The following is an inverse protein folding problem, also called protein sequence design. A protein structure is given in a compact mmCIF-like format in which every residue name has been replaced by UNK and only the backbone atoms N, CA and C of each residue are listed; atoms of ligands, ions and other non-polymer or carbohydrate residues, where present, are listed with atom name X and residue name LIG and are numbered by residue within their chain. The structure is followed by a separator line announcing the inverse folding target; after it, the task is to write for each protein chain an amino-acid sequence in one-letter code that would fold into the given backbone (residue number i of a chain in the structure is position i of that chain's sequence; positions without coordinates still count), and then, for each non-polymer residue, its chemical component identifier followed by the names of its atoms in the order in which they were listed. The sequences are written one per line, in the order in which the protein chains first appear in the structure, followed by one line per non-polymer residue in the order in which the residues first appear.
data_IF_781244655850
#
_entry.id   IF_781244655850
#
_cell.length_a   1.000
_cell.length_b   1.000
_cell.length_c   1.000
_cell.angle_alpha   90.00
_cell.angle_beta   90.00
_cell.angle_gamma   90.00
#
_symmetry.space_group_name_H-M   'P 1'
#
loop_
_entity.id
_entity.type
_entity.pdbx_description
1 polymer ?
#
# COMPACT_ATOMS: atom_id res chain seq x y z
N UNK A 1 -16.03 12.91 6.03
CA UNK A 1 -15.72 11.58 5.45
C UNK A 1 -14.39 11.24 5.23
N UNK A 2 -13.91 10.41 6.01
CA UNK A 2 -11.99 9.69 5.70
C UNK A 2 -12.25 9.02 4.45
N UNK A 3 -10.73 9.18 3.94
CA UNK A 3 -10.20 7.96 2.79
C UNK A 3 -8.76 7.90 3.16
N UNK A 4 -9.07 6.75 3.21
CA UNK A 4 -7.63 5.78 3.24
C UNK A 4 -6.89 5.57 2.10
N UNK A 5 -6.14 5.94 1.19
CA UNK A 5 -5.67 4.55 0.24
C UNK A 5 -4.15 4.94 -0.02
N UNK A 6 -3.65 4.14 -0.85
CA UNK A 6 -2.18 4.33 -1.11
C UNK A 6 -1.39 3.38 -2.66
N UNK A 7 -0.20 3.75 -2.69
CA UNK A 7 0.10 3.07 -3.67
C UNK A 7 1.56 2.74 -3.70
N UNK A 8 1.99 1.12 -4.19
CA UNK A 8 2.90 0.50 -3.79
C UNK A 8 4.14 1.53 -4.95
N UNK A 9 5.18 1.79 -4.62
CA UNK A 9 6.50 2.35 -5.38
C UNK A 9 7.11 1.46 -5.75
N UNK A 10 6.60 0.51 -7.10
CA UNK A 10 7.28 -0.26 -7.24
C UNK A 10 7.68 -0.35 -9.01
N UNK A 11 7.75 1.31 -9.38
CA UNK A 11 8.74 1.65 -10.15
C UNK A 11 7.39 2.85 -11.06
N UNK A 12 7.45 3.56 -11.87
CA UNK A 12 6.96 4.52 -12.68
C UNK A 12 5.55 4.29 -12.90
N UNK A 13 4.56 5.61 -12.60
CA UNK A 13 3.66 5.09 -12.43
C UNK A 13 3.13 5.11 -13.65
N UNK A 14 1.95 4.30 -14.82
CA UNK A 14 1.61 4.07 -15.91
C UNK A 14 0.00 4.55 -15.65
N UNK A 15 -0.89 4.78 -17.10
CA UNK A 15 -2.02 4.95 -16.66
C UNK A 15 -3.39 4.38 -16.03
N UNK A 16 -2.93 3.35 -15.79
CA UNK A 16 -3.77 2.43 -15.07
C UNK A 16 -4.16 2.47 -13.62
N UNK A 17 -1.85 3.27 -13.21
CA UNK A 17 -2.62 3.58 -12.01
C UNK A 17 -3.30 4.88 -11.95
N UNK A 18 -3.36 5.53 -12.94
CA UNK A 18 -3.96 6.73 -12.84
C UNK A 18 -5.47 7.02 -12.92
N UNK A 19 -6.00 6.34 -13.37
CA UNK A 19 -7.20 6.10 -13.58
C UNK A 19 -7.97 5.12 -12.21
N UNK A 20 -6.94 4.30 -12.19
CA UNK A 20 -7.47 3.19 -10.76
C UNK A 20 -7.16 3.33 -9.38
N UNK A 21 -6.51 4.72 -9.10
CA UNK A 21 -6.25 5.38 -8.33
C UNK A 21 -6.06 6.98 -8.10
N UNK A 22 -5.07 7.57 -8.38
CA UNK A 22 -4.22 8.90 -8.42
C UNK A 22 -6.05 9.42 -8.36
N UNK A 23 -6.07 9.58 -9.63
CA UNK A 23 -7.57 10.12 -10.25
C UNK A 23 -8.97 10.51 -9.39
N UNK A 24 -8.86 8.96 -8.30
CA UNK A 24 -9.89 8.64 -7.17
C UNK A 24 -9.60 9.48 -6.10
N UNK A 25 -7.85 9.51 -6.08
CA UNK A 25 -7.92 10.81 -4.94
C UNK A 25 -8.18 12.00 -4.89
N UNK A 26 -7.82 12.64 -6.32
CA UNK A 26 -8.02 14.08 -6.76
C UNK A 26 -9.54 14.19 -6.32
N UNK A 27 -10.25 13.20 -7.09
CA UNK A 27 -12.08 13.43 -7.18
C UNK A 27 -12.28 13.63 -5.36
N UNK A 28 -11.95 12.90 -4.41
CA UNK A 28 -12.33 12.43 -3.05
C UNK A 28 -11.68 14.00 -2.57
N UNK A 29 -10.81 14.34 -2.82
CA UNK A 29 -10.08 15.83 -2.18
C UNK A 29 -11.52 16.80 -2.62
N UNK A 30 -11.23 17.15 -3.78
CA UNK A 30 -12.46 17.74 -4.53
C UNK A 30 -14.00 18.12 -3.80
N UNK A 31 -14.15 16.33 -3.40
CA UNK A 31 -15.58 16.30 -2.51
C UNK A 31 -15.43 16.81 -0.60
N UNK A 32 -14.23 17.23 -0.65
CA UNK A 32 -14.28 17.22 1.01
C UNK A 32 -13.84 16.59 1.61
N UNK A 33 -13.83 15.28 1.03
CA UNK A 33 -13.09 14.49 1.99
C UNK A 33 -11.62 14.38 2.52
N UNK A 34 -11.86 14.22 3.93
CA UNK A 34 -10.32 14.23 4.32
C UNK A 34 -9.15 13.08 4.15
N UNK A 35 -8.59 13.21 3.21
CA UNK A 35 -7.72 12.29 2.25
C UNK A 35 -6.28 12.05 2.92
N UNK A 36 -6.05 10.85 3.50
CA UNK A 36 -4.84 10.36 3.83
C UNK A 36 -4.34 9.26 3.02
N UNK A 37 -3.47 9.51 2.14
CA UNK A 37 -2.96 8.92 0.98
C UNK A 37 -1.18 8.71 1.27
N UNK A 38 -1.07 7.00 1.34
CA UNK A 38 0.34 6.73 1.70
C UNK A 38 1.02 6.04 1.02
N UNK A 39 2.64 6.20 0.71
CA UNK A 39 2.96 5.20 -0.24
C UNK A 39 3.41 3.92 0.78
N UNK A 40 3.00 3.18 0.34
CA UNK A 40 3.25 1.61 0.53
C UNK A 40 4.52 1.07 0.66
N UNK A 41 5.76 1.77 0.90
CA UNK A 41 6.43 1.61 0.87
C UNK A 41 7.23 -0.03 1.80
N UNK A 42 6.55 0.24 2.99
CA UNK A 42 6.93 -1.53 3.45
C UNK A 42 6.60 -2.78 2.72
N UNK A 43 5.44 -2.36 1.83
CA UNK A 43 4.42 -3.59 0.69
C UNK A 43 5.12 -3.42 -0.01
N UNK A 44 6.40 -2.66 -0.17
CA UNK A 44 7.47 -3.13 -1.28
C UNK A 44 8.63 -4.11 -1.24
N UNK A 45 8.93 -3.97 0.08
CA UNK A 45 9.96 -4.92 0.81
C UNK A 45 9.56 -6.33 0.44
N UNK A 46 8.27 -7.10 0.25
CA UNK A 46 7.71 -8.58 0.11
C UNK A 46 8.21 -8.94 -1.30
N UNK A 47 8.77 -7.69 -2.26
CA UNK A 47 9.49 -8.18 -3.89
C UNK A 47 10.93 -7.89 -3.23
N UNK A 48 11.79 -7.39 -2.06
CA UNK A 48 13.17 -7.47 -2.36
C UNK A 48 13.86 -6.48 -3.27
N UNK A 49 13.28 -5.21 -3.04
CA UNK A 49 13.79 -4.01 -3.54
C UNK A 49 15.46 -3.65 -3.59
N UNK A 50 16.27 -3.48 -4.29
CA UNK A 50 17.14 -2.48 -4.31
C UNK A 50 17.03 -1.50 -3.55
N UNK A 51 17.25 -0.88 -2.34
CA UNK A 51 16.96 0.28 -0.99
C UNK A 51 17.23 1.50 -1.90
N UNK A 52 18.25 1.50 -2.73
CA UNK A 52 18.30 3.05 -3.57
C UNK A 52 17.10 2.85 -4.47
N UNK A 53 16.83 2.08 -5.55
CA UNK A 53 15.74 2.03 -6.19
C UNK A 53 14.27 1.95 -4.97
N UNK A 54 14.07 1.74 -4.42
CA UNK A 54 13.33 1.94 -3.56
C UNK A 54 12.78 3.32 -3.01
N UNK A 55 14.15 4.04 -2.99
CA UNK A 55 13.94 5.69 -1.91
C UNK A 55 13.42 6.13 -3.60
N UNK A 56 14.33 5.99 -4.64
CA UNK A 56 13.66 6.60 -5.90
C UNK A 56 12.56 6.67 -6.27
N UNK A 57 11.83 5.43 -6.09
CA UNK A 57 10.57 5.11 -7.03
C UNK A 57 9.41 5.65 -5.27
N UNK A 58 9.89 5.60 -4.48
CA UNK A 58 9.20 6.44 -3.48
C UNK A 58 9.09 7.93 -3.27
N UNK A 59 9.86 8.71 -3.77
CA UNK A 59 10.12 10.05 -4.53
C UNK A 59 9.24 10.12 -5.92
N UNK A 60 9.54 9.51 -6.65
CA UNK A 60 8.59 9.50 -7.97
C UNK A 60 6.99 9.74 -7.34
N UNK A 61 6.63 8.20 -7.02
CA UNK A 61 5.10 8.42 -6.12
C UNK A 61 4.87 10.09 -5.36
N UNK A 62 5.71 10.50 -5.01
CA UNK A 62 5.41 11.77 -4.38
C UNK A 62 5.23 12.55 -5.33
N UNK A 63 6.15 13.06 -6.47
CA UNK A 63 5.91 13.70 -7.25
C UNK A 63 4.85 13.85 -8.18
N UNK A 64 4.35 12.48 -8.43
CA UNK A 64 3.23 11.81 -9.29
C UNK A 64 1.66 12.43 -8.56
N UNK A 65 1.98 12.38 -7.26
CA UNK A 65 1.11 12.70 -6.48
C UNK A 65 0.57 14.33 -6.32
N UNK A 66 1.72 14.98 -6.67
CA UNK A 66 1.56 16.29 -6.65
C UNK A 66 1.23 16.72 -8.13
N UNK A 67 1.65 16.10 -9.06
CA UNK A 67 1.74 16.30 -10.31
C UNK A 67 0.37 15.92 -10.63
N UNK A 68 -0.67 14.91 -9.91
CA UNK A 68 -2.01 15.02 -10.78
C UNK A 68 -3.19 15.46 -10.17
N UNK A 69 -2.55 17.03 -8.99
CA UNK A 69 -3.23 17.42 -8.20
C UNK A 69 -3.77 17.59 -6.93
N UNK A 70 -3.07 16.32 -6.58
CA UNK A 70 -2.81 16.53 -4.90
C UNK A 70 -2.61 17.23 -4.24
N UNK A 71 -3.43 18.19 -3.36
CA UNK A 71 -3.21 19.33 -2.39
C UNK A 71 -2.53 18.80 -1.65
N UNK A 72 -1.25 19.27 -1.05
CA UNK A 72 -1.05 18.79 0.49
C UNK A 72 -1.14 19.43 1.51
N UNK A 73 -2.09 21.29 1.17
CA UNK A 73 -2.89 21.46 2.22
C UNK A 73 -4.35 21.00 2.64
N UNK A 74 -5.43 19.87 1.37
CA UNK A 74 -5.69 19.42 1.52
C UNK A 74 -6.30 18.03 2.14
N UNK A 75 -4.93 17.32 1.80
CA UNK A 75 -4.88 15.95 1.64
C UNK A 75 -3.41 15.61 2.39
N UNK A 76 -3.67 14.44 3.47
CA UNK A 76 -2.26 14.11 4.16
C UNK A 76 -1.69 13.02 3.24
N UNK A 77 -0.88 13.45 2.79
CA UNK A 77 0.41 12.36 2.14
C UNK A 77 1.75 12.05 2.84
N UNK A 78 2.13 10.64 3.42
CA UNK A 78 2.89 9.71 3.71
C UNK A 78 3.28 8.83 3.24
N UNK A 79 4.50 8.38 4.25
CA UNK A 79 4.68 7.03 4.19
C UNK A 79 4.88 5.99 5.01
N UNK A 80 4.34 4.83 4.45
CA UNK A 80 3.77 4.06 5.47
C UNK A 80 4.55 3.50 7.04
N UNK A 81 6.00 3.47 6.65
CA UNK A 81 6.66 3.41 7.45
C UNK A 81 7.01 4.34 8.18
N UNK A 82 6.07 5.51 7.89
CA UNK A 82 5.96 6.55 9.03
C UNK A 82 5.10 6.38 10.29
N UNK A 83 4.70 5.12 10.21
CA UNK A 83 3.20 5.10 10.83
C UNK A 83 3.69 3.40 11.61
N UNK A 84 4.45 3.47 12.51
CA UNK A 84 4.97 2.49 12.97
C UNK A 84 3.80 1.32 13.78
N UNK A 85 2.50 1.90 14.17
CA UNK A 85 1.78 1.55 14.79
C UNK A 85 0.98 0.36 13.84
N UNK A 86 1.04 0.52 12.14
CA UNK A 86 0.33 -0.25 11.51
C UNK A 86 1.04 -1.59 11.55
N UNK A 87 2.63 -1.84 11.55
CA UNK A 87 3.35 -2.97 11.90
C UNK A 87 3.20 -3.53 12.96
N UNK A 88 3.36 -2.71 14.36
CA UNK A 88 2.64 -3.61 15.89
C UNK A 88 1.33 -4.17 15.68
N UNK A 89 0.51 -3.59 15.53
CA UNK A 89 -1.08 -4.17 14.92
C UNK A 89 -0.56 -5.12 14.29
N UNK A 90 0.04 -5.52 12.81
CA UNK A 90 -0.26 -6.46 12.43
C UNK A 90 0.67 -7.58 13.08
N UNK A 91 2.19 -7.36 14.19
CA UNK A 91 2.55 -8.04 14.58
C UNK A 91 1.37 -8.70 15.71
N UNK A 92 0.96 -8.01 16.38
CA UNK A 92 -0.35 -8.44 17.30
C UNK A 92 -1.40 -9.41 16.70
N UNK A 93 -1.97 -8.66 15.66
CA UNK A 93 -2.76 -9.65 14.73
C UNK A 93 -2.29 -11.48 14.78
N UNK A 94 -1.34 -11.36 13.96
CA UNK A 94 -0.41 -11.67 13.57
C UNK A 94 -0.58 -13.29 14.63
N UNK A 95 0.01 -12.71 15.91
CA UNK A 95 -0.39 -13.87 17.08
C UNK A 95 -1.73 -14.50 17.14
N UNK A 96 -2.90 -13.61 16.94
CA UNK A 96 -4.31 -14.29 16.51
C UNK A 96 -4.55 -15.06 15.54
N UNK A 97 -3.78 -14.56 14.60
CA UNK A 97 -4.32 -15.30 13.20
C UNK A 97 -4.31 -16.78 12.69
N UNK A 98 -5.08 -17.86 12.54
CA UNK A 98 -4.59 -19.30 12.60
C UNK A 98 -3.91 -18.81 11.01
N UNK A 99 -2.91 -20.28 11.05
CA UNK A 99 -2.64 -20.52 9.40
C UNK A 99 -3.50 -20.73 8.39
N UNK A 100 -4.55 -22.01 8.77
CA UNK A 100 -5.63 -21.78 7.37
C UNK A 100 -6.72 -20.77 7.35
N UNK A 101 -6.73 -19.41 7.69
CA UNK A 101 -6.66 -18.48 7.38
C UNK A 101 -6.12 -17.82 6.57
N UNK A 102 -4.96 -17.68 7.11
CA UNK A 102 -3.97 -17.03 6.45
C UNK A 102 -3.45 -17.52 4.40
N UNK A 103 -3.47 -18.95 4.62
CA UNK A 103 -3.89 -19.86 3.61
C UNK A 103 -4.91 -19.88 1.92
N UNK A 104 -6.22 -19.47 3.19
CA UNK A 104 -7.26 -19.13 2.12
C UNK A 104 -7.71 -17.88 1.77
N UNK A 105 -6.47 -17.12 1.63
CA UNK A 105 -6.30 -15.38 1.41
C UNK A 105 -6.15 -15.68 -0.18
N UNK A 106 -6.37 -15.00 -0.96
CA UNK A 106 -6.59 -14.97 -2.30
C UNK A 106 -5.32 -14.58 -2.64
N UNK A 107 -4.03 -13.78 -2.41
CA UNK A 107 -2.93 -13.24 -2.62
C UNK A 107 -2.21 -14.84 -2.48
N UNK A 108 -2.20 -15.52 -1.47
CA UNK A 108 -1.69 -16.59 -1.33
C UNK A 108 -2.15 -17.54 -2.23
N UNK A 109 -3.00 -18.01 -2.50
CA UNK A 109 -3.70 -19.05 -3.46
C UNK A 109 -3.09 -18.59 -4.97
N UNK A 110 -3.23 -17.26 -5.28
CA UNK A 110 -2.64 -16.59 -6.97
C UNK A 110 -0.93 -17.12 -6.37
N UNK A 111 -0.51 -16.71 -5.73
CA UNK A 111 1.09 -16.98 -5.63
C UNK A 111 1.75 -18.46 -5.48
N UNK A 112 1.18 -19.05 -4.75
CA UNK A 112 1.08 -20.69 -4.97
C UNK A 112 1.14 -21.20 -6.34
N UNK A 113 -0.23 -20.80 -6.92
CA UNK A 113 -0.73 -21.03 -8.39
C UNK A 113 0.80 -21.03 -9.55
N UNK A 114 0.89 -19.60 -8.80
CA UNK A 114 2.78 -19.56 -10.16
C UNK A 114 3.77 -20.32 -9.44
N UNK A 115 3.88 -21.12 -8.65
CA UNK A 115 4.90 -21.58 -7.87
C UNK A 115 5.68 -20.31 -7.44
N UNK A 116 5.31 -18.74 -7.04
CA UNK A 116 6.17 -18.19 -6.95
C UNK A 116 6.44 -18.31 -5.29
N UNK A 117 8.02 -17.97 -4.58
CA UNK A 117 8.36 -17.97 -3.03
C UNK A 117 7.19 -17.30 -2.58
N UNK A 118 6.88 -17.68 -1.27
CA UNK A 118 5.96 -16.66 -0.38
C UNK A 118 6.38 -17.17 0.86
N UNK A 119 6.89 -15.21 1.42
CA UNK A 119 7.72 -15.19 2.68
C UNK A 119 6.11 -15.26 3.71
N UNK A 120 6.73 -14.39 4.82
CA UNK A 120 5.57 -14.28 5.78
C UNK A 120 5.20 -12.97 5.94
N UNK A 121 5.89 -12.19 5.48
CA UNK A 121 5.79 -10.77 5.17
C UNK A 121 4.40 -10.91 4.17
N UNK A 122 4.66 -11.11 2.86
CA UNK A 122 3.21 -11.68 2.40
C UNK A 122 1.92 -11.98 2.88
N UNK A 123 2.50 -12.62 3.68
CA UNK A 123 0.83 -13.59 4.32
C UNK A 123 0.30 -12.48 5.80
N UNK A 124 1.18 -11.51 6.08
CA UNK A 124 1.28 -10.13 6.95
C UNK A 124 0.20 -9.98 6.10
N UNK A 125 0.49 -9.20 5.02
CA UNK A 125 -0.01 -7.96 3.98
C UNK A 125 -1.41 -8.87 3.66
N UNK A 126 -2.10 -10.17 3.60
CA UNK A 126 -3.20 -10.75 3.70
C UNK A 126 -4.07 -10.33 5.09
N UNK A 127 -3.88 -10.39 5.46
CA UNK A 127 -4.02 -9.94 6.91
C UNK A 127 -4.79 -8.55 7.16
N UNK A 128 -4.07 -7.38 6.56
CA UNK A 128 -4.24 -6.23 6.92
C UNK A 128 -5.02 -5.97 5.91
N UNK A 129 -4.91 -6.85 4.74
CA UNK A 129 -6.69 -6.30 3.50
C UNK A 129 -7.34 -6.99 3.30
N UNK A 130 -7.65 -8.12 3.84
CA UNK A 130 -9.09 -8.64 4.12
C UNK A 130 -9.65 -8.46 5.44
N UNK A 131 -11.18 -7.58 5.26
CA UNK A 131 -11.46 -6.99 6.18
C UNK A 131 -11.91 -8.20 7.16
N UNK A 132 -11.61 -7.91 8.14
CA UNK A 132 -11.87 -8.92 9.39
C UNK A 132 -13.38 -8.41 9.81
#
# INVERSE_FOLDING_TARGET
MRALSGIKPTGTLHIGNYFGAAKQFEMMQSKNYEGYYFIADYHTLNGYPDPAKLTENTWDIVLDYLAFGLDPNKSVIFLQSQVPEVVELAFILGNYTPMGLLQRAHSYKDKTAKNEQINVGQIGRASCRERV
#
